data_IF_791900744112
#
_entry.id   IF_791900744112
#
_cell.length_a   1.000
_cell.length_b   1.000
_cell.length_c   1.000
_cell.angle_alpha   90.00
_cell.angle_beta   90.00
_cell.angle_gamma   90.00
#
_symmetry.space_group_name_H-M   'P 1'
#
loop_
_entity.id
_entity.type
_entity.pdbx_description
1 polymer ?
#
# COMPACT_ATOMS: atom_id res chain seq x y z
N UNK A 1 20.71 84.01 -58.91
CA UNK A 1 20.84 84.27 -57.14
C UNK A 1 19.24 84.18 -57.07
N UNK A 2 18.46 83.20 -56.31
CA UNK A 2 17.10 83.19 -55.94
C UNK A 2 17.42 82.47 -54.70
N UNK A 3 16.62 82.89 -53.54
CA UNK A 3 16.79 82.42 -52.13
C UNK A 3 16.12 81.08 -51.94
N UNK A 4 16.71 80.08 -51.48
CA UNK A 4 16.00 78.75 -51.12
C UNK A 4 14.99 79.15 -50.38
N UNK A 5 13.57 78.98 -50.24
CA UNK A 5 12.57 78.39 -48.68
C UNK A 5 12.91 78.10 -48.27
N UNK A 6 12.76 77.72 -46.39
CA UNK A 6 13.00 76.67 -45.72
C UNK A 6 11.88 75.81 -45.95
N UNK A 7 12.81 73.85 -46.32
CA UNK A 7 11.84 72.71 -46.44
C UNK A 7 11.62 72.72 -45.15
N UNK A 8 10.08 72.68 -45.28
CA UNK A 8 9.13 72.09 -43.88
C UNK A 8 10.21 70.39 -43.52
N UNK A 9 11.34 70.27 -42.50
CA UNK A 9 11.37 68.99 -41.90
C UNK A 9 10.40 68.60 -40.86
N UNK A 10 9.17 68.59 -41.29
CA UNK A 10 8.54 67.83 -39.98
C UNK A 10 8.04 66.64 -40.70
N UNK A 11 8.48 65.30 -39.76
CA UNK A 11 7.68 64.03 -40.89
C UNK A 11 6.12 64.16 -40.25
N UNK A 12 5.07 63.87 -40.91
CA UNK A 12 3.89 63.60 -40.71
C UNK A 12 3.59 62.29 -39.90
N UNK A 13 3.44 62.40 -38.38
CA UNK A 13 3.11 61.52 -37.49
C UNK A 13 4.21 60.86 -37.18
N UNK A 14 4.94 61.29 -36.05
CA UNK A 14 5.12 60.23 -35.11
C UNK A 14 4.21 60.03 -34.22
N UNK A 15 3.60 58.74 -34.42
CA UNK A 15 2.38 58.68 -33.52
C UNK A 15 3.54 57.73 -32.25
N UNK A 16 3.20 58.84 -31.29
CA UNK A 16 3.62 58.26 -30.04
C UNK A 16 3.19 56.41 -29.84
N UNK A 17 4.69 55.84 -30.25
CA UNK A 17 4.68 54.76 -29.59
C UNK A 17 4.51 54.59 -28.26
N UNK A 18 3.62 55.03 -27.50
CA UNK A 18 3.07 54.40 -25.99
C UNK A 18 3.81 53.12 -26.00
N UNK A 19 5.00 53.28 -25.64
CA UNK A 19 5.64 52.20 -24.88
C UNK A 19 4.33 52.33 -24.02
N UNK A 20 3.53 51.93 -23.49
CA UNK A 20 2.58 51.10 -21.88
C UNK A 20 3.44 50.35 -21.76
N UNK A 21 3.69 50.46 -20.16
CA UNK A 21 4.29 49.18 -19.85
C UNK A 21 3.30 48.56 -19.17
N UNK A 22 2.60 47.43 -20.25
CA UNK A 22 1.09 46.89 -19.70
C UNK A 22 1.45 45.46 -19.32
N UNK A 23 1.66 45.71 -17.73
CA UNK A 23 1.73 44.56 -16.75
C UNK A 23 0.55 43.80 -17.20
N UNK A 24 0.25 42.60 -17.74
CA UNK A 24 -1.13 41.89 -18.10
C UNK A 24 -0.38 40.23 -17.83
N UNK A 25 -1.21 40.16 -16.83
CA UNK A 25 -1.19 38.20 -17.02
C UNK A 25 -2.35 37.47 -17.51
N UNK A 26 -1.73 36.33 -17.73
CA UNK A 26 -2.43 35.32 -18.55
C UNK A 26 -2.43 34.11 -17.42
N UNK A 27 -3.71 33.18 -17.63
CA UNK A 27 -3.56 32.39 -17.11
C UNK A 27 -3.62 30.94 -17.61
N UNK A 28 -2.72 29.97 -17.25
CA UNK A 28 -3.36 28.44 -18.50
C UNK A 28 -3.40 27.28 -17.31
N UNK A 29 -4.68 26.42 -17.80
CA UNK A 29 -4.86 25.04 -16.93
C UNK A 29 -4.31 23.97 -18.13
N UNK A 30 -4.14 23.07 -17.30
CA UNK A 30 -4.06 21.33 -18.11
C UNK A 30 -4.22 20.70 -16.71
N UNK A 31 -4.34 19.55 -17.01
CA UNK A 31 -4.41 18.54 -15.94
C UNK A 31 -3.87 16.81 -16.80
N UNK A 32 -3.38 16.02 -15.89
CA UNK A 32 -2.73 15.06 -16.67
C UNK A 32 -3.29 13.73 -15.16
N UNK A 33 -3.68 12.65 -15.75
CA UNK A 33 -3.60 11.47 -14.87
C UNK A 33 -2.03 10.65 -14.85
N UNK A 34 -1.43 10.13 -13.86
CA UNK A 34 0.07 9.48 -13.61
C UNK A 34 -0.36 8.44 -13.12
N UNK A 35 -0.14 7.32 -13.40
CA UNK A 35 0.17 6.04 -12.63
C UNK A 35 1.54 5.76 -12.09
N UNK A 36 1.58 4.54 -11.39
CA UNK A 36 2.91 4.28 -10.42
C UNK A 36 4.09 4.99 -11.36
N UNK A 37 5.02 5.45 -10.63
CA UNK A 37 6.54 5.91 -11.45
C UNK A 37 6.38 6.59 -12.73
N UNK A 38 5.15 6.61 -13.21
CA UNK A 38 5.23 7.92 -13.99
C UNK A 38 5.90 8.71 -14.52
N UNK A 39 6.79 9.29 -14.86
CA UNK A 39 7.05 10.61 -15.41
C UNK A 39 6.63 11.41 -16.59
N UNK A 40 5.94 12.37 -15.76
CA UNK A 40 5.70 13.43 -16.74
C UNK A 40 6.00 14.69 -17.08
N UNK A 41 6.04 15.40 -18.01
CA UNK A 41 6.56 16.94 -18.21
C UNK A 41 5.59 17.64 -18.45
N UNK A 42 4.79 18.88 -17.69
CA UNK A 42 4.24 20.03 -17.89
C UNK A 42 5.22 20.97 -18.88
N UNK A 43 4.64 21.38 -19.87
CA UNK A 43 5.17 22.52 -20.76
C UNK A 43 4.63 23.97 -20.55
N UNK A 44 5.22 24.90 -20.17
CA UNK A 44 4.18 26.08 -20.80
C UNK A 44 5.31 26.88 -21.86
N UNK A 45 4.04 27.30 -23.02
CA UNK A 45 5.39 28.21 -24.02
C UNK A 45 4.36 29.27 -24.27
N UNK A 46 5.33 30.07 -23.69
CA UNK A 46 4.99 31.94 -24.32
C UNK A 46 6.04 32.29 -25.62
N UNK A 47 4.70 32.81 -26.50
CA UNK A 47 5.20 32.77 -28.01
C UNK A 47 4.98 34.32 -28.56
N UNK A 48 5.80 35.02 -28.93
CA UNK A 48 5.69 36.46 -29.64
C UNK A 48 5.40 36.35 -30.91
N UNK A 49 3.94 36.81 -31.63
CA UNK A 49 3.45 36.67 -32.70
C UNK A 49 4.11 38.14 -33.78
N UNK A 50 4.95 38.54 -33.50
CA UNK A 50 5.86 39.91 -33.72
C UNK A 50 7.30 39.38 -33.66
N UNK A 51 7.54 39.15 -33.69
CA UNK A 51 9.02 38.92 -32.86
C UNK A 51 9.86 40.13 -32.05
N UNK A 52 8.70 40.44 -31.22
CA UNK A 52 9.37 41.30 -29.95
C UNK A 52 9.70 40.80 -29.21
N UNK A 53 10.25 41.36 -28.47
CA UNK A 53 11.59 40.91 -27.26
C UNK A 53 10.29 40.59 -26.55
N UNK A 54 10.49 39.42 -25.33
CA UNK A 54 9.15 38.83 -24.59
C UNK A 54 10.40 39.51 -23.15
N UNK A 55 9.90 40.35 -22.25
CA UNK A 55 10.66 40.12 -20.93
C UNK A 55 9.90 40.08 -20.09
N UNK A 56 9.69 38.27 -19.75
CA UNK A 56 8.80 38.54 -18.64
C UNK A 56 9.19 37.37 -17.36
N UNK A 57 8.24 37.44 -16.44
CA UNK A 57 8.47 37.17 -15.27
C UNK A 57 7.36 35.30 -15.39
N UNK A 58 8.03 34.46 -15.74
CA UNK A 58 6.91 33.24 -15.38
C UNK A 58 6.67 32.77 -14.24
N UNK A 59 5.48 32.45 -13.76
CA UNK A 59 5.41 31.47 -12.20
C UNK A 59 4.60 30.30 -13.06
N UNK A 60 5.12 29.05 -12.41
CA UNK A 60 4.20 27.61 -12.53
C UNK A 60 3.90 26.89 -11.07
N UNK A 61 2.56 26.75 -10.80
CA UNK A 61 2.41 26.41 -9.26
C UNK A 61 1.67 24.94 -9.76
N UNK A 62 1.41 23.95 -8.87
CA UNK A 62 0.97 22.68 -8.84
C UNK A 62 0.50 22.22 -7.83
N UNK A 63 -1.09 21.64 -8.09
CA UNK A 63 -2.18 21.62 -7.16
C UNK A 63 -2.94 20.40 -7.41
N UNK A 64 -3.44 19.82 -6.94
CA UNK A 64 -4.08 18.25 -6.44
C UNK A 64 -5.69 18.06 -5.82
N UNK A 65 -6.31 19.48 -5.67
CA UNK A 65 -7.63 19.45 -5.52
C UNK A 65 -8.46 20.15 -6.00
N UNK A 66 -8.65 21.95 -6.25
CA UNK A 66 -9.27 22.46 -6.87
C UNK A 66 -8.97 24.29 -7.03
N UNK A 67 -9.28 24.45 -7.98
CA UNK A 67 -9.10 25.73 -8.59
C UNK A 67 -8.84 27.06 -7.47
N UNK A 68 -9.78 26.52 -6.76
CA UNK A 68 -10.64 28.19 -5.75
C UNK A 68 -9.51 27.69 -4.57
N UNK A 69 -8.95 26.27 -4.34
CA UNK A 69 -7.65 26.53 -3.22
C UNK A 69 -6.16 26.93 -4.15
N UNK A 70 -5.71 26.56 -5.01
CA UNK A 70 -5.36 26.79 -5.83
C UNK A 70 -4.99 28.55 -5.92
N UNK A 71 -6.01 29.37 -5.88
CA UNK A 71 -5.79 30.79 -5.82
C UNK A 71 -5.66 31.59 -4.64
N UNK A 72 -5.63 30.88 -3.47
CA UNK A 72 -5.28 31.11 -2.20
C UNK A 72 -4.01 31.19 -1.93
N UNK A 73 -2.75 30.44 -2.07
CA UNK A 73 -1.66 30.53 -2.63
C UNK A 73 -0.82 31.54 -3.76
N UNK A 74 -0.04 32.90 -3.48
CA UNK A 74 0.65 32.85 -4.84
C UNK A 74 1.58 32.34 -4.61
N UNK A 75 2.30 31.63 -5.61
CA UNK A 75 3.32 30.85 -5.54
C UNK A 75 3.57 29.40 -4.83
N UNK A 76 2.39 28.74 -4.39
CA UNK A 76 2.92 27.83 -3.18
C UNK A 76 1.81 26.59 -4.10
N UNK A 77 2.35 25.35 -3.74
CA UNK A 77 1.72 24.44 -3.63
C UNK A 77 0.94 23.40 -2.42
N UNK A 78 -0.38 23.25 -3.06
CA UNK A 78 -0.60 22.26 -1.72
C UNK A 78 -0.60 20.80 -1.82
N UNK A 79 0.41 20.05 -2.48
CA UNK A 79 0.70 19.10 -3.01
C UNK A 79 1.59 18.64 -1.74
N UNK A 80 0.96 17.19 -0.99
CA UNK A 80 1.77 16.67 -0.10
C UNK A 80 2.80 15.79 -1.03
N UNK A 81 3.90 15.94 -0.31
CA UNK A 81 5.24 16.05 -0.81
C UNK A 81 5.84 14.16 -0.52
N UNK A 82 4.98 13.86 0.23
CA UNK A 82 4.95 12.47 0.39
C UNK A 82 4.49 11.30 -1.09
N UNK A 83 3.69 12.11 -1.46
CA UNK A 83 3.18 11.05 -3.11
C UNK A 83 3.74 11.87 -4.70
N UNK A 84 4.64 12.43 -4.48
CA UNK A 84 5.55 13.19 -5.28
C UNK A 84 6.84 13.47 -5.24
N UNK A 85 7.47 13.59 -6.29
CA UNK A 85 8.68 14.48 -6.33
C UNK A 85 8.72 15.54 -7.34
N UNK A 86 8.93 16.24 -7.67
CA UNK A 86 9.74 17.28 -8.68
C UNK A 86 11.36 17.10 -9.01
N UNK A 87 11.29 16.51 -10.02
CA UNK A 87 12.49 15.65 -10.38
C UNK A 87 13.48 16.47 -11.40
N UNK A 88 12.94 17.88 -12.08
CA UNK A 88 13.75 18.14 -12.80
C UNK A 88 14.09 20.06 -12.93
N UNK A 89 14.55 20.79 -13.22
CA UNK A 89 14.63 22.44 -13.06
C UNK A 89 13.96 22.67 -13.29
N UNK A 90 13.66 23.93 -12.49
CA UNK A 90 12.49 24.58 -12.77
C UNK A 90 12.39 25.49 -14.05
N UNK A 91 13.28 25.58 -15.17
CA UNK A 91 13.48 26.76 -16.21
C UNK A 91 14.66 25.82 -17.25
N UNK A 92 13.99 25.75 -18.46
CA UNK A 92 14.93 25.21 -19.59
C UNK A 92 14.79 26.34 -20.36
N UNK A 93 15.91 27.64 -20.48
CA UNK A 93 16.03 28.40 -21.59
C UNK A 93 16.17 27.40 -23.06
N UNK A 94 15.31 27.34 -24.12
CA UNK A 94 15.97 26.90 -25.01
C UNK A 94 16.87 28.29 -25.70
N UNK A 95 17.77 28.13 -26.78
CA UNK A 95 18.16 29.11 -27.09
C UNK A 95 17.25 29.25 -28.64
N UNK A 96 17.49 30.09 -29.71
CA UNK A 96 17.37 31.70 -29.18
C UNK A 96 16.97 32.68 -30.44
N UNK A 97 16.05 33.45 -29.63
CA UNK A 97 15.56 34.45 -30.60
C UNK A 97 15.14 35.09 -29.99
N UNK A 98 15.07 35.49 -28.16
CA UNK A 98 13.79 36.48 -27.32
C UNK A 98 12.87 36.31 -27.60
N UNK A 99 12.02 35.62 -28.37
CA UNK A 99 10.35 35.55 -28.63
C UNK A 99 9.88 34.13 -28.59
N UNK A 100 10.45 33.30 -28.03
CA UNK A 100 9.39 31.79 -27.58
C UNK A 100 10.72 31.84 -25.93
N UNK A 101 9.96 31.50 -25.23
CA UNK A 101 9.81 30.87 -23.61
C UNK A 101 9.31 29.69 -23.10
N UNK A 102 9.81 29.03 -22.80
CA UNK A 102 9.47 27.36 -22.40
C UNK A 102 9.77 27.43 -21.15
N UNK A 103 9.06 26.87 -20.26
CA UNK A 103 9.00 26.73 -18.89
C UNK A 103 8.21 24.91 -18.29
N UNK A 104 9.51 24.30 -18.36
CA UNK A 104 8.89 22.57 -17.73
C UNK A 104 8.93 22.39 -16.38
N UNK A 105 7.94 22.04 -15.65
CA UNK A 105 8.15 21.23 -14.78
C UNK A 105 8.60 19.90 -15.16
N UNK A 106 8.83 19.05 -14.41
CA UNK A 106 9.49 17.30 -14.29
C UNK A 106 8.25 17.14 -13.10
N UNK A 107 7.33 15.94 -13.43
CA UNK A 107 6.96 15.29 -11.94
C UNK A 107 6.57 14.05 -12.26
N UNK A 108 7.24 13.39 -10.85
CA UNK A 108 6.65 11.76 -10.71
C UNK A 108 5.66 11.61 -9.70
N UNK A 109 5.27 10.59 -10.19
CA UNK A 109 3.95 9.85 -9.16
C UNK A 109 5.24 9.39 -8.44
N UNK A 110 5.18 9.26 -7.22
CA UNK A 110 6.18 8.78 -6.25
C UNK A 110 4.92 8.01 -5.36
N UNK A 111 3.91 7.93 -5.91
CA UNK A 111 2.94 6.70 -5.15
C UNK A 111 4.11 5.86 -4.29
N UNK A 112 3.43 5.56 -3.33
CA UNK A 112 4.63 5.08 -2.10
C UNK A 112 4.71 3.27 -2.56
N UNK A 113 5.48 2.79 -3.42
CA UNK A 113 5.85 1.65 -3.82
C UNK A 113 5.28 0.76 -2.41
N UNK A 114 4.70 -0.55 -3.04
CA UNK A 114 3.88 -1.82 -2.55
C UNK A 114 5.10 -1.88 -1.34
N UNK A 115 5.04 -1.82 -0.44
CA UNK A 115 6.33 -2.41 0.31
C UNK A 115 5.86 -3.49 1.54
N UNK A 116 5.70 -4.80 0.75
CA UNK A 116 4.54 -5.51 1.37
C UNK A 116 5.78 -6.58 1.42
N UNK A 117 6.27 -7.68 2.83
CA UNK A 117 6.49 -8.73 2.88
C UNK A 117 5.99 -10.08 2.98
N UNK A 118 6.71 -10.72 2.16
CA UNK A 118 6.27 -12.48 2.55
C UNK A 118 6.75 -12.87 3.64
N UNK A 119 6.48 -13.50 4.88
CA UNK A 119 6.70 -14.03 5.80
C UNK A 119 6.18 -15.67 6.07
N UNK A 120 7.09 -16.56 5.71
CA UNK A 120 6.71 -18.04 5.87
C UNK A 120 7.61 -18.87 6.88
N UNK A 121 6.65 -19.37 7.86
CA UNK A 121 7.25 -20.52 9.15
C UNK A 121 6.74 -21.79 9.54
N UNK A 122 7.87 -22.20 9.27
CA UNK A 122 7.17 -23.85 9.98
C UNK A 122 7.18 -23.77 11.41
N UNK A 123 7.10 -24.66 11.82
CA UNK A 123 7.24 -25.39 13.85
C UNK A 123 8.30 -25.83 13.32
N UNK A 124 9.18 -25.46 14.32
CA UNK A 124 10.76 -25.70 15.16
C UNK A 124 10.81 -26.90 16.36
N UNK A 125 9.58 -27.21 17.17
CA UNK A 125 10.04 -27.43 18.26
C UNK A 125 8.28 -28.46 18.49
N UNK A 126 8.20 -29.61 19.27
CA UNK A 126 7.43 -30.34 19.40
C UNK A 126 6.14 -29.71 20.85
N UNK A 127 6.83 -29.09 20.95
CA UNK A 127 6.24 -28.21 22.24
C UNK A 127 5.33 -26.88 21.69
N UNK A 128 5.49 -26.81 20.00
CA UNK A 128 4.63 -25.76 19.88
C UNK A 128 3.75 -26.25 18.83
N UNK A 129 3.42 -27.69 19.03
CA UNK A 129 2.09 -27.93 18.09
C UNK A 129 1.52 -29.17 19.39
N UNK A 130 0.17 -29.22 18.71
CA UNK A 130 -0.52 -30.38 20.08
C UNK A 130 -1.97 -30.59 19.68
N UNK A 131 -2.59 -31.59 20.40
CA UNK A 131 -3.79 -31.62 20.44
C UNK A 131 -4.58 -31.89 21.66
N UNK A 132 -5.75 -31.65 22.07
CA UNK A 132 -6.52 -32.34 23.54
C UNK A 132 -7.29 -33.61 22.62
N UNK A 133 -6.75 -34.50 23.49
CA UNK A 133 -7.82 -35.78 23.31
C UNK A 133 -8.10 -36.01 24.86
N UNK A 134 -8.71 -35.19 25.69
CA UNK A 134 -8.90 -35.37 26.78
C UNK A 134 -7.82 -35.07 27.78
N UNK A 135 -6.30 -35.25 27.10
CA UNK A 135 -5.57 -35.08 27.69
C UNK A 135 -4.68 -34.03 26.34
N UNK A 136 -4.06 -33.23 27.30
CA UNK A 136 -2.83 -32.36 25.85
C UNK A 136 -1.83 -33.24 25.45
N UNK A 137 -1.68 -33.47 24.28
CA UNK A 137 -0.92 -34.56 23.56
C UNK A 137 -0.18 -33.81 22.31
N UNK A 138 1.61 -33.37 22.32
CA UNK A 138 2.71 -32.85 22.25
C UNK A 138 3.41 -33.90 21.68
N UNK A 139 3.38 -34.99 22.02
CA UNK A 139 4.60 -36.30 21.91
C UNK A 139 4.24 -37.06 20.70
N UNK A 140 2.80 -36.86 20.18
CA UNK A 140 2.55 -38.08 19.18
C UNK A 140 2.72 -37.49 17.54
N UNK A 141 2.58 -37.97 16.85
CA UNK A 141 3.12 -37.91 15.20
C UNK A 141 2.64 -37.42 14.78
N UNK A 142 1.76 -36.74 15.39
CA UNK A 142 0.16 -35.95 14.78
C UNK A 142 -0.92 -34.73 15.53
N UNK A 143 -1.54 -34.45 15.28
CA UNK A 143 -2.06 -33.29 15.71
C UNK A 143 -3.57 -33.83 15.66
N UNK A 144 -4.64 -34.11 16.04
CA UNK A 144 -5.70 -34.41 16.60
C UNK A 144 -6.93 -33.17 16.16
N UNK A 145 -8.29 -33.26 15.38
CA UNK A 145 -9.50 -32.16 15.48
C UNK A 145 -11.08 -32.49 15.00
N UNK A 146 -11.73 -32.57 15.96
CA UNK A 146 -12.93 -33.37 15.84
C UNK A 146 -13.94 -33.09 16.93
N UNK A 147 -14.71 -34.29 16.70
CA UNK A 147 -15.89 -34.58 17.37
C UNK A 147 -15.26 -36.03 18.08
N UNK A 148 -14.02 -36.04 18.15
CA UNK A 148 -13.28 -37.17 19.08
C UNK A 148 -13.86 -38.50 19.44
N UNK A 149 -13.74 -39.09 20.86
CA UNK A 149 -14.89 -40.21 21.35
C UNK A 149 -16.05 -39.56 22.39
N UNK A 150 -16.68 -40.68 22.09
CA UNK A 150 -18.04 -40.62 23.08
C UNK A 150 -17.15 -40.56 24.73
N UNK A 151 -16.16 -41.16 25.20
CA UNK A 151 -15.38 -40.88 26.09
C UNK A 151 -14.39 -40.05 26.67
N UNK A 152 -14.07 -39.63 25.18
CA UNK A 152 -12.72 -38.23 25.39
C UNK A 152 -13.56 -36.65 24.98
N UNK A 153 -14.63 -36.96 24.45
CA UNK A 153 -15.11 -35.65 23.83
C UNK A 153 -14.94 -35.05 22.41
N UNK A 154 -14.87 -33.74 22.65
CA UNK A 154 -14.20 -32.54 21.13
C UNK A 154 -12.69 -33.03 21.66
N UNK A 155 -11.92 -32.68 20.18
CA UNK A 155 -10.78 -32.38 20.12
C UNK A 155 -10.26 -31.66 19.00
N UNK A 156 -9.19 -30.72 19.64
CA UNK A 156 -9.05 -29.47 19.25
C UNK A 156 -7.55 -29.76 19.29
N UNK A 157 -6.86 -29.18 18.33
CA UNK A 157 -5.81 -29.05 18.04
C UNK A 157 -4.73 -27.04 18.07
N UNK A 158 -3.34 -27.03 18.45
CA UNK A 158 -3.10 -25.68 18.67
C UNK A 158 -1.58 -25.99 18.12
N UNK A 159 -1.31 -24.89 17.49
CA UNK A 159 -0.24 -24.66 17.30
C UNK A 159 0.91 -22.68 17.01
N UNK A 160 1.99 -23.53 17.25
CA UNK A 160 2.94 -21.71 17.31
C UNK A 160 4.02 -21.63 16.80
N UNK A 161 4.49 -20.59 16.14
CA UNK A 161 5.48 -20.07 15.00
C UNK A 161 5.90 -19.34 16.16
N UNK A 162 7.41 -19.22 15.88
CA UNK A 162 8.50 -18.91 16.72
C UNK A 162 8.85 -17.55 15.85
N UNK A 163 9.10 -16.34 16.15
CA UNK A 163 10.18 -15.24 16.08
C UNK A 163 9.16 -14.85 14.54
N UNK A 164 8.18 -14.42 14.91
CA UNK A 164 7.39 -13.53 13.55
C UNK A 164 8.32 -12.16 13.85
N UNK A 165 8.76 -12.04 12.34
CA UNK A 165 9.24 -10.69 12.49
C UNK A 165 8.81 -9.81 11.92
N UNK A 166 6.97 -9.84 11.66
CA UNK A 166 6.19 -8.81 11.87
C UNK A 166 5.81 -8.05 12.38
N UNK A 167 6.46 -6.13 12.58
CA UNK A 167 6.16 -5.00 13.25
C UNK A 167 4.68 -5.05 13.80
N UNK A 168 4.66 -4.31 14.83
CA UNK A 168 3.56 -3.72 16.04
C UNK A 168 2.23 -3.12 14.98
N UNK A 169 0.86 -3.70 14.81
CA UNK A 169 0.42 -2.52 13.67
C UNK A 169 0.49 -2.68 12.30
N UNK A 170 1.49 -2.93 12.10
CA UNK A 170 1.62 -3.54 10.65
C UNK A 170 0.60 -3.59 9.68
N UNK A 171 -0.07 -3.93 8.32
CA UNK A 171 -0.78 -4.14 8.21
C UNK A 171 -0.77 -5.88 7.03
N UNK A 172 -2.12 -5.90 7.53
CA UNK A 172 -1.85 -7.75 7.46
C UNK A 172 -2.68 -7.71 5.83
N UNK A 173 -1.98 -8.25 4.67
CA UNK A 173 -3.03 -8.35 3.55
C UNK A 173 -3.18 -9.50 3.32
N UNK A 174 -2.54 -11.14 3.72
CA UNK A 174 -2.72 -12.19 4.11
C UNK A 174 -2.39 -13.05 5.04
N UNK A 175 -2.79 -13.95 5.21
CA UNK A 175 -2.90 -14.97 6.38
C UNK A 175 -3.05 -16.60 6.21
N UNK A 176 -2.71 -17.51 5.95
CA UNK A 176 -2.98 -18.48 5.89
C UNK A 176 -2.35 -19.42 6.97
N UNK A 177 -2.83 -20.91 6.71
CA UNK A 177 -2.54 -21.69 7.74
C UNK A 177 -2.30 -23.70 6.56
N UNK A 178 -1.31 -24.01 6.24
CA UNK A 178 -1.18 -25.13 5.57
C UNK A 178 -0.80 -26.45 6.26
N UNK A 179 -1.47 -27.30 6.12
CA UNK A 179 -1.64 -28.82 6.86
C UNK A 179 -1.52 -29.49 5.90
N UNK A 180 -0.37 -30.91 6.32
CA UNK A 180 -0.08 -32.51 5.75
C UNK A 180 -0.95 -33.18 6.61
N UNK A 181 -2.12 -33.70 5.84
CA UNK A 181 -2.85 -35.87 6.64
C UNK A 181 -1.92 -36.06 6.51
N UNK A 182 -2.06 -36.41 7.98
CA UNK A 182 -1.24 -37.66 8.57
C UNK A 182 -1.84 -38.87 8.31
N UNK A 183 -3.27 -39.07 8.04
CA UNK A 183 -4.26 -39.93 7.52
C UNK A 183 -5.16 -39.65 6.39
N UNK A 184 -5.89 -40.69 5.78
CA UNK A 184 -6.58 -41.18 5.32
C UNK A 184 -8.45 -40.76 5.84
N UNK A 185 -9.29 -40.15 5.20
CA UNK A 185 -10.57 -40.20 6.36
C UNK A 185 -11.88 -38.77 5.19
N UNK A 186 -12.66 -39.93 5.35
CA UNK A 186 -14.09 -39.35 4.59
C UNK A 186 -15.21 -38.73 5.12
N UNK A 187 -15.34 -38.61 6.50
CA UNK A 187 -16.24 -37.89 7.66
C UNK A 187 -16.10 -36.49 6.84
N UNK A 188 -17.41 -35.60 7.57
CA UNK A 188 -17.32 -33.96 7.74
C UNK A 188 -16.85 -33.64 9.10
N UNK A 189 -15.71 -32.79 9.16
CA UNK A 189 -14.97 -32.02 10.00
C UNK A 189 -15.34 -30.98 10.31
N UNK A 190 -16.03 -30.15 10.93
CA UNK A 190 -16.29 -28.36 11.19
C UNK A 190 -15.82 -28.25 12.27
N UNK A 191 -15.17 -27.04 12.05
CA UNK A 191 -13.95 -26.53 12.80
C UNK A 191 -13.99 -25.27 12.64
N UNK A 192 -13.29 -24.49 13.47
CA UNK A 192 -12.96 -22.83 13.63
C UNK A 192 -11.83 -22.32 14.34
N UNK A 193 -10.94 -21.65 13.51
CA UNK A 193 -9.79 -21.35 13.64
C UNK A 193 -10.35 -20.40 14.67
N UNK A 194 -9.29 -19.89 16.01
CA UNK A 194 -8.80 -18.69 16.30
C UNK A 194 -7.44 -17.89 16.58
N UNK A 195 -7.08 -17.12 17.03
CA UNK A 195 -5.62 -16.23 17.26
C UNK A 195 -5.75 -17.11 19.16
N UNK A 196 -4.23 -17.10 19.07
CA UNK A 196 -3.87 -17.30 20.92
C UNK A 196 -3.89 -15.10 20.73
N UNK A 197 -4.76 -14.67 21.38
CA UNK A 197 -4.86 -13.19 22.16
C UNK A 197 -3.61 -13.29 22.93
N UNK A 198 -2.53 -13.25 22.62
CA UNK A 198 -0.98 -13.37 24.15
C UNK A 198 -0.10 -12.17 22.99
N UNK A 199 0.48 -11.51 23.82
CA UNK A 199 1.22 -10.62 23.00
C UNK A 199 2.51 -11.65 22.48
N UNK A 200 3.25 -12.46 23.57
CA UNK A 200 4.15 -13.76 23.14
C UNK A 200 3.55 -15.09 23.47
N UNK A 201 2.62 -15.83 22.64
CA UNK A 201 2.17 -17.08 22.84
C UNK A 201 3.47 -18.19 23.50
N UNK A 202 2.54 -18.68 24.41
CA UNK A 202 3.34 -19.29 25.38
C UNK A 202 3.45 -20.38 24.62
N UNK A 203 5.06 -21.55 24.87
CA UNK A 203 4.47 -22.39 24.96
C UNK A 203 3.26 -23.55 25.38
N UNK A 204 2.80 -24.66 24.62
CA UNK A 204 1.95 -25.33 25.06
C UNK A 204 2.41 -26.47 26.06
N UNK A 205 1.90 -27.02 27.26
CA UNK A 205 2.24 -27.67 28.03
C UNK A 205 0.73 -28.26 28.22
N UNK A 206 1.32 -29.65 29.49
CA UNK A 206 0.27 -30.56 29.85
C UNK A 206 -0.54 -29.87 30.69
N UNK A 207 -0.91 -28.58 30.79
CA UNK A 207 -1.35 -28.14 31.78
C UNK A 207 -2.98 -27.72 31.13
N UNK A 208 -4.11 -28.30 31.09
CA UNK A 208 -5.36 -28.02 31.24
C UNK A 208 -6.03 -26.69 31.72
N UNK A 209 -5.51 -25.83 32.53
CA UNK A 209 -5.30 -24.47 33.32
C UNK A 209 -4.92 -23.44 32.47
N UNK A 210 -3.87 -23.78 31.67
CA UNK A 210 -3.26 -22.75 30.67
C UNK A 210 -3.30 -23.08 29.75
N UNK A 211 -3.70 -24.33 29.09
CA UNK A 211 -3.64 -24.43 27.62
C UNK A 211 -4.80 -25.31 27.41
N UNK A 212 -6.01 -24.83 26.23
CA UNK A 212 -6.89 -25.16 26.01
C UNK A 212 -7.75 -24.28 25.48
N UNK A 213 -9.67 -24.60 26.29
CA UNK A 213 -10.47 -23.96 26.38
C UNK A 213 -10.02 -22.59 27.38
N UNK A 214 -9.15 -22.63 27.98
CA UNK A 214 -8.86 -21.49 28.59
C UNK A 214 -7.84 -20.12 28.14
N UNK A 215 -6.89 -20.54 27.02
CA UNK A 215 -6.44 -19.57 26.86
C UNK A 215 -6.97 -18.74 26.11
N UNK A 216 -7.16 -17.06 26.34
CA UNK A 216 -7.66 -16.04 25.61
C UNK A 216 -7.38 -15.92 23.90
N UNK A 217 -8.33 -16.24 23.26
CA UNK A 217 -8.41 -15.91 21.79
C UNK A 217 -8.89 -14.64 21.47
N UNK A 218 -8.62 -14.83 19.69
CA UNK A 218 -9.27 -13.20 19.36
C UNK A 218 -10.64 -13.47 19.40
N UNK A 219 -10.90 -12.31 18.85
CA UNK A 219 -12.69 -12.06 18.40
C UNK A 219 -12.33 -12.59 17.42
N UNK A 220 -12.01 -11.97 16.16
CA UNK A 220 -11.60 -12.76 14.88
C UNK A 220 -11.98 -13.89 14.84
N UNK A 221 -12.92 -14.71 14.31
CA UNK A 221 -12.20 -16.20 14.04
C UNK A 221 -13.02 -16.48 12.37
N UNK A 222 -12.62 -17.76 12.13
CA UNK A 222 -12.74 -18.00 10.75
C UNK A 222 -13.10 -19.54 10.75
N UNK A 223 -14.15 -20.18 9.74
CA UNK A 223 -14.33 -21.49 9.57
C UNK A 223 -13.87 -21.89 9.01
N UNK A 224 -13.53 -23.02 8.98
CA UNK A 224 -12.26 -24.37 8.19
C UNK A 224 -13.13 -25.93 8.29
N UNK A 225 -14.29 -25.89 7.73
CA UNK A 225 -15.10 -26.93 7.50
C UNK A 225 -14.91 -27.85 6.06
N UNK A 226 -14.52 -29.25 6.78
CA UNK A 226 -13.99 -30.01 5.85
C UNK A 226 -14.61 -31.59 5.69
N UNK A 227 -14.69 -31.58 4.21
CA UNK A 227 -15.20 -33.44 3.78
C UNK A 227 -14.16 -34.27 3.39
N UNK A 228 -13.76 -35.11 4.42
CA UNK A 228 -12.55 -35.72 3.41
C UNK A 228 -11.17 -35.37 4.05
N UNK A 229 -10.41 -36.26 4.10
CA UNK A 229 -9.02 -35.19 3.65
C UNK A 229 -7.95 -37.16 3.13
N UNK A 230 -6.90 -36.46 2.93
CA UNK A 230 -6.26 -37.86 2.30
C UNK A 230 -5.01 -37.52 2.31
N UNK A 231 -4.19 -38.87 3.20
CA UNK A 231 -3.50 -38.90 3.43
C UNK A 231 -1.76 -38.44 2.72
N UNK A 232 -0.45 -37.81 3.49
CA UNK A 232 0.32 -36.73 2.43
C UNK A 232 -0.27 -36.03 1.66
N UNK A 233 -1.58 -35.36 1.50
CA UNK A 233 -2.32 -34.00 1.20
C UNK A 233 -2.03 -33.31 1.71
N UNK A 234 -1.74 -31.85 1.17
CA UNK A 234 -1.79 -30.40 2.18
C UNK A 234 -2.98 -29.52 1.93
N UNK A 235 -3.29 -29.01 2.86
CA UNK A 235 -4.90 -28.68 2.83
C UNK A 235 -4.65 -27.06 3.79
N UNK A 236 -4.91 -26.13 2.71
CA UNK A 236 -4.70 -24.58 3.30
C UNK A 236 -6.21 -24.35 3.95
N UNK A 237 -5.64 -23.36 5.05
CA UNK A 237 -6.80 -21.98 5.55
C UNK A 237 -7.73 -21.52 4.43
N UNK A 238 -8.67 -21.05 4.95
CA UNK A 238 -9.10 -19.77 4.44
C UNK A 238 -7.86 -19.00 4.98
N UNK A 239 -8.11 -17.45 4.69
CA UNK A 239 -7.64 -16.10 4.95
C UNK A 239 -7.65 -15.72 6.52
N UNK A 240 -6.99 -15.65 7.11
CA UNK A 240 -6.72 -15.51 8.36
C UNK A 240 -6.63 -14.16 8.63
N UNK A 241 -6.39 -13.30 7.77
CA UNK A 241 -5.68 -11.92 8.08
C UNK A 241 -6.54 -11.16 9.18
N UNK A 242 -7.84 -11.25 9.72
CA UNK A 242 -8.35 -10.12 10.48
C UNK A 242 -7.82 -11.16 12.04
N UNK A 243 -7.41 -12.10 11.85
CA UNK A 243 -7.11 -12.97 13.11
C UNK A 243 -5.52 -12.15 13.30
N UNK A 244 -4.54 -12.48 12.44
CA UNK A 244 -3.30 -12.11 12.67
C UNK A 244 -3.30 -10.51 13.31
N UNK A 245 -4.39 -9.75 11.85
CA UNK A 245 -4.34 -8.40 12.49
C UNK A 245 -4.76 -8.03 14.14
N UNK A 246 -5.30 -8.76 14.61
CA UNK A 246 -5.79 -8.51 15.92
C UNK A 246 -4.42 -8.84 16.92
N UNK A 247 -3.95 -9.62 16.80
CA UNK A 247 -2.49 -10.00 17.42
C UNK A 247 -1.49 -9.07 17.48
N UNK A 248 -1.39 -8.87 16.08
CA UNK A 248 -0.35 -8.08 15.73
C UNK A 248 -0.42 -6.54 16.00
N UNK A 249 -1.40 -5.99 16.15
CA UNK A 249 -2.38 -4.64 17.09
C UNK A 249 -2.09 -4.76 18.05
N UNK A 250 -1.99 -5.93 19.06
CA UNK A 250 -2.05 -6.03 20.50
C UNK A 250 -0.65 -4.75 20.81
N UNK A 251 -1.08 -4.14 22.13
CA UNK A 251 -0.05 -3.51 22.68
C UNK A 251 1.03 -3.55 23.26
N UNK A 252 1.68 -4.85 23.36
CA UNK A 252 2.46 -5.66 23.90
C UNK A 252 3.54 -6.38 22.49
N UNK A 253 2.53 -6.68 21.54
CA UNK A 253 3.15 -6.98 20.32
C UNK A 253 4.65 -6.47 20.24
N UNK A 254 5.07 -7.60 19.71
CA UNK A 254 6.72 -7.01 19.09
C UNK A 254 7.23 -7.56 18.23
N UNK A 255 7.82 -7.36 17.40
CA UNK A 255 8.92 -8.51 16.00
C UNK A 255 9.28 -9.31 16.60
N UNK A 256 10.03 -10.65 16.45
CA UNK A 256 10.20 -11.68 16.76
C UNK A 256 9.09 -12.21 18.13
N UNK A 257 8.21 -11.89 18.38
CA UNK A 257 7.29 -12.65 19.27
C UNK A 257 6.60 -13.96 18.37
N UNK A 258 6.41 -14.71 19.70
CA UNK A 258 5.52 -15.92 18.51
C UNK A 258 4.31 -15.73 18.85
N UNK A 259 3.44 -16.54 17.94
CA UNK A 259 2.08 -16.49 17.61
C UNK A 259 1.61 -17.81 17.22
N UNK A 260 0.27 -18.16 17.80
CA UNK A 260 -0.45 -18.79 18.20
C UNK A 260 -2.22 -18.81 17.59
N UNK A 261 -1.79 -19.97 17.20
CA UNK A 261 -3.57 -20.61 16.51
C UNK A 261 -4.19 -21.81 17.39
N UNK A 262 -5.20 -21.94 17.51
CA UNK A 262 -6.40 -22.49 18.11
C UNK A 262 -7.46 -23.32 16.83
N UNK A 263 -7.78 -24.40 16.79
CA UNK A 263 -8.84 -24.49 16.23
C UNK A 263 -9.47 -25.64 16.57
N UNK A 264 -10.85 -25.25 17.26
CA UNK A 264 -11.98 -26.13 17.96
C UNK A 264 -12.84 -26.90 16.89
N UNK A 265 -13.03 -27.42 17.58
CA UNK A 265 -14.45 -28.13 16.91
C UNK A 265 -15.63 -27.74 17.23
N UNK A 266 -16.57 -27.34 16.28
CA UNK A 266 -17.27 -26.41 16.09
C UNK A 266 -18.61 -27.33 15.82
N UNK A 267 -18.98 -28.96 16.25
CA UNK A 267 -20.25 -29.37 15.56
C UNK A 267 -20.02 -30.69 14.93
N UNK A 268 -18.58 -31.36 14.87
CA UNK A 268 -18.33 -32.99 14.56
C UNK A 268 -19.43 -33.77 15.09
N UNK A 269 -19.87 -34.61 14.11
CA UNK A 269 -19.93 -35.76 15.17
C UNK A 269 -19.11 -36.56 15.93
N UNK A 270 -19.51 -37.75 16.83
CA UNK A 270 -18.68 -38.36 17.73
C UNK A 270 -18.05 -39.12 16.66
N UNK A 271 -16.53 -39.60 16.70
CA UNK A 271 -15.68 -40.12 16.00
C UNK A 271 -15.64 -39.64 14.52
N UNK A 272 -15.83 -38.38 14.16
CA UNK A 272 -15.43 -37.83 13.00
C UNK A 272 -14.46 -36.79 13.50
N UNK A 273 -13.26 -37.53 12.95
CA UNK A 273 -11.91 -35.93 13.08
C UNK A 273 -10.49 -36.48 12.21
N UNK A 274 -10.06 -35.78 12.40
CA UNK A 274 -8.82 -35.79 11.12
C UNK A 274 -7.78 -35.44 12.11
N UNK A 275 -6.27 -35.87 11.61
CA UNK A 275 -5.09 -36.09 12.24
C UNK A 275 -4.10 -35.21 11.02
N UNK A 276 -3.58 -34.57 11.37
CA UNK A 276 -2.75 -33.51 10.59
C UNK A 276 -1.15 -33.98 11.04
N UNK A 277 0.06 -34.05 10.42
CA UNK A 277 1.06 -34.02 10.65
C UNK A 277 1.00 -32.77 11.72
N UNK A 278 2.40 -33.27 12.89
CA UNK A 278 2.82 -32.95 14.03
C UNK A 278 4.31 -32.39 13.65
N UNK A 279 5.06 -32.10 14.24
CA UNK A 279 6.71 -31.52 14.62
C UNK A 279 7.01 -33.27 14.65
N UNK A 280 6.52 -33.96 15.69
CA UNK A 280 6.86 -35.27 15.83
C UNK A 280 6.81 -36.61 14.59
N UNK A 281 6.58 -36.09 13.38
CA UNK A 281 6.10 -36.75 12.35
C UNK A 281 7.40 -36.84 11.52
N UNK A 282 7.78 -38.09 11.02
CA UNK A 282 8.82 -38.53 10.22
C UNK A 282 8.96 -37.91 9.02
N UNK A 283 9.91 -37.24 9.02
CA UNK A 283 10.44 -36.24 8.06
C UNK A 283 9.96 -34.96 7.82
N UNK A 284 10.84 -33.87 8.28
CA UNK A 284 10.84 -32.73 8.77
C UNK A 284 10.25 -31.89 7.87
N UNK A 285 9.85 -31.91 6.55
CA UNK A 285 9.11 -30.95 5.75
C UNK A 285 7.44 -31.16 5.76
N UNK A 286 6.63 -31.87 6.31
CA UNK A 286 5.29 -31.94 6.21
C UNK A 286 4.32 -31.21 7.65
N UNK A 287 5.12 -30.79 8.25
CA UNK A 287 4.72 -30.21 9.54
C UNK A 287 3.67 -28.18 8.75
N UNK A 288 2.49 -28.33 10.42
CA UNK A 288 2.03 -27.06 9.76
C UNK A 288 2.59 -25.80 9.38
N UNK A 289 2.60 -25.24 8.26
CA UNK A 289 3.05 -23.71 7.99
C UNK A 289 2.42 -22.58 7.97
N UNK A 290 2.95 -21.32 8.31
CA UNK A 290 2.18 -20.60 8.44
C UNK A 290 2.90 -19.32 7.13
N UNK A 291 1.80 -18.82 6.37
CA UNK A 291 2.31 -17.90 5.33
C UNK A 291 1.43 -16.25 5.48
N UNK A 292 2.12 -15.70 5.74
CA UNK A 292 1.75 -13.80 6.01
C UNK A 292 2.49 -12.71 5.03
N UNK A 293 1.55 -12.33 4.54
CA UNK A 293 1.67 -11.41 3.88
C UNK A 293 1.65 -10.16 4.52
N UNK A 294 2.56 -9.20 5.00
CA UNK A 294 1.82 -7.85 5.10
C UNK A 294 2.50 -7.09 4.70
N UNK A 295 2.75 -5.41 5.18
CA UNK A 295 3.06 -4.08 4.28
C UNK A 295 2.05 -3.36 3.76
N UNK A 296 2.44 -2.06 3.31
CA UNK A 296 1.68 -1.29 3.02
C UNK A 296 1.49 -1.54 1.26
N UNK A 297 -0.06 -1.85 1.08
CA UNK A 297 -0.63 -2.34 -0.07
C UNK A 297 -0.99 -0.77 -0.70
N UNK A 298 -0.37 0.02 -1.27
CA UNK A 298 -0.95 1.38 -2.02
C UNK A 298 -1.25 1.00 -3.42
N UNK A 299 -2.86 0.89 -3.65
CA UNK A 299 -3.45 0.80 -4.36
C UNK A 299 -3.10 2.13 -5.72
N UNK A 300 -2.61 1.50 -6.88
CA UNK A 300 -2.13 2.72 -7.74
C UNK A 300 -3.14 4.38 -7.94
N UNK A 301 -2.91 5.25 -7.09
CA UNK A 301 -3.53 6.31 -7.66
C UNK A 301 -3.64 6.91 -8.56
N UNK A 302 -4.77 7.40 -9.76
CA UNK A 302 -4.69 8.25 -10.07
C UNK A 302 -4.96 9.52 -9.40
N UNK A 303 -3.77 9.89 -10.18
CA UNK A 303 -3.31 11.41 -10.02
C UNK A 303 -4.03 12.83 -10.63
N UNK A 304 -5.06 13.81 -10.89
CA UNK A 304 -5.61 14.55 -11.47
C UNK A 304 -4.42 15.91 -10.63
N UNK A 305 -3.54 16.10 -11.43
CA UNK A 305 -2.77 17.40 -10.82
C UNK A 305 -3.14 18.59 -11.81
N UNK A 306 -3.45 19.71 -11.32
CA UNK A 306 -3.64 20.80 -12.37
C UNK A 306 -2.12 21.67 -12.18
N UNK A 307 -2.24 22.03 -13.52
CA UNK A 307 -1.27 23.26 -13.71
C UNK A 307 -1.75 24.42 -13.96
N UNK A 308 -1.24 25.53 -13.07
CA UNK A 308 -1.03 26.65 -13.34
C UNK A 308 -0.21 27.88 -14.00
N UNK A 309 -0.33 28.07 -15.21
CA UNK A 309 1.25 28.81 -15.81
C UNK A 309 0.78 30.61 -15.62
N UNK A 310 1.56 31.36 -15.16
CA UNK A 310 1.33 32.84 -15.11
C UNK A 310 2.44 33.45 -15.86
N UNK A 311 2.32 34.15 -16.82
CA UNK A 311 3.05 34.84 -17.26
C UNK A 311 2.78 36.45 -17.08
N UNK A 312 3.80 37.23 -16.92
CA UNK A 312 3.53 38.24 -17.01
C UNK A 312 4.62 39.28 -18.73
N UNK A 313 4.67 39.86 -19.25
CA UNK A 313 5.09 40.56 -20.35
C UNK A 313 4.98 42.13 -20.45
N UNK A 314 5.99 42.46 -21.25
CA UNK A 314 5.96 44.04 -21.69
C UNK A 314 5.69 44.16 -23.47
N UNK A 315 4.51 43.86 -23.99
CA UNK A 315 4.57 44.22 -25.14
C UNK A 315 2.42 44.15 -25.09
N UNK A 316 1.48 44.45 -25.95
CA UNK A 316 0.50 44.63 -26.57
C UNK A 316 0.08 43.17 -26.70
N UNK A 317 -1.47 42.69 -25.81
CA UNK A 317 -2.25 41.50 -25.51
C UNK A 317 -2.20 40.83 -27.04
N UNK A 318 -2.81 41.16 -28.10
CA UNK A 318 -2.99 40.95 -29.52
C UNK A 318 -1.65 39.90 -30.19
N UNK A 319 -0.72 40.42 -29.54
CA UNK A 319 0.96 39.82 -30.72
C UNK A 319 1.71 38.85 -29.51
N UNK A 320 0.50 37.96 -28.60
CA UNK A 320 1.25 36.93 -27.70
C UNK A 320 0.44 35.72 -27.57
N UNK A 321 0.91 34.32 -28.29
CA UNK A 321 0.11 33.44 -27.84
C UNK A 321 0.78 32.66 -26.59
N UNK A 322 -0.10 31.96 -25.56
CA UNK A 322 0.26 30.93 -24.15
C UNK A 322 -0.42 29.94 -24.79
N UNK A 323 0.59 28.83 -25.00
CA UNK A 323 -0.03 27.33 -25.01
C UNK A 323 0.46 26.18 -23.91
#
# INVERSE_FOLDING_TARGET
MRRASPRKIRPTSTRDRNLDIVHKSETIESSATLTEDQDTIFTMTTSSKKGVPILVQEDISLFNSSISEANLIPNGSNIDFSNYQVIGPWREYADGDGKNIVSKIYVRNVDVSTSTTDLNRGIVNSNNDGSWIGVWDFTSDGISVGGGTAALGEFYMAVRYENITIPQGEQINSATLTFTASGGFAETVLTKIYGIDEDTTGNFSNNPGVDGENRPVTSANVDWDRTGITEGQTYTTPDLSAIVQEIVDRPGWSSGNSMGFIIYDDGSSVEDYFIYDSEESPGDDTDAELDINYGTDHTAVTLDLIFRGQTRYITPRRDVTIT
#
